data_IF_727135421073
#
_entry.id   IF_727135421073
#
_cell.length_a   1.000
_cell.length_b   1.000
_cell.length_c   1.000
_cell.angle_alpha   90.00
_cell.angle_beta   90.00
_cell.angle_gamma   90.00
#
_symmetry.space_group_name_H-M   'P 1'
#
loop_
_entity.id
_entity.type
_entity.pdbx_description
1 polymer ?
#
# COMPACT_ATOMS: atom_id res chain seq x y z
N UNK A 1 1.45 11.52 11.49
CA UNK A 1 1.94 10.17 12.25
C UNK A 1 0.43 9.35 12.89
N UNK A 2 0.61 9.75 14.17
CA UNK A 2 -1.67 8.87 14.22
C UNK A 2 -1.77 8.33 13.43
N UNK A 3 -2.28 9.04 11.81
CA UNK A 3 -2.81 8.14 10.80
C UNK A 3 -1.83 7.08 10.19
N UNK A 4 -0.63 7.50 9.94
CA UNK A 4 0.16 6.60 9.37
C UNK A 4 0.34 5.44 10.14
N UNK A 5 0.60 4.70 11.60
CA UNK A 5 0.64 4.29 12.33
C UNK A 5 -0.27 3.64 12.46
N UNK A 6 -1.86 3.72 12.25
CA UNK A 6 -3.09 2.90 12.52
C UNK A 6 -3.09 2.39 11.47
N UNK A 7 -2.91 3.13 10.05
CA UNK A 7 -2.85 2.13 9.00
C UNK A 7 -2.25 1.34 8.46
N UNK A 8 -1.07 1.09 8.87
CA UNK A 8 0.30 -0.01 9.03
C UNK A 8 -0.04 -0.83 10.09
N UNK A 9 -0.71 -0.72 11.34
CA UNK A 9 -1.77 -1.79 12.00
C UNK A 9 -2.57 -2.11 11.34
N UNK A 10 -3.88 -1.48 10.71
CA UNK A 10 -4.53 -2.24 9.67
C UNK A 10 -4.11 -3.17 8.45
N UNK A 11 -3.14 -3.08 8.28
CA UNK A 11 -2.56 -3.70 7.13
C UNK A 11 -1.75 -4.83 7.38
N UNK A 12 -1.16 -4.73 8.58
CA UNK A 12 -0.86 -5.85 9.12
C UNK A 12 -1.29 -6.70 9.75
N UNK A 13 -2.99 -6.23 10.46
CA UNK A 13 -4.23 -7.05 10.71
C UNK A 13 -4.79 -7.86 9.36
N UNK A 14 -5.05 -6.86 8.13
CA UNK A 14 -5.41 -7.31 7.30
C UNK A 14 -4.68 -8.70 6.31
N UNK A 15 -3.33 -8.30 6.51
CA UNK A 15 -2.38 -9.63 5.94
C UNK A 15 -2.54 -11.17 7.12
N UNK A 16 -3.05 -10.88 8.49
CA UNK A 16 -2.88 -11.91 9.80
C UNK A 16 -4.66 -12.59 9.46
N UNK A 17 -5.54 -11.27 9.33
CA UNK A 17 -6.97 -11.91 8.83
C UNK A 17 -7.61 -11.42 7.62
N UNK A 18 -7.11 -12.32 6.39
CA UNK A 18 -7.34 -11.80 4.89
C UNK A 18 -8.64 -12.14 4.43
N UNK A 19 -9.58 -13.12 5.38
CA UNK A 19 -10.97 -13.62 4.45
C UNK A 19 -11.92 -12.19 6.17
N UNK A 20 -11.86 -12.41 7.05
CA UNK A 20 -12.72 -11.26 7.79
C UNK A 20 -12.06 -10.27 7.09
N UNK A 21 -11.24 -9.54 6.40
CA UNK A 21 -10.59 -8.15 6.16
C UNK A 21 -11.33 -8.32 4.29
N UNK A 22 -11.57 -9.35 3.50
CA UNK A 22 -12.34 -9.88 2.22
C UNK A 22 -13.98 -9.32 2.73
N UNK A 23 -14.17 -9.50 3.99
CA UNK A 23 -15.72 -10.06 4.09
C UNK A 23 -16.42 -8.66 4.73
N UNK A 24 -15.91 -8.18 5.31
CA UNK A 24 -15.55 -6.58 5.84
C UNK A 24 -15.87 -5.45 4.62
N UNK A 25 -14.45 -5.45 3.57
CA UNK A 25 -14.62 -4.68 2.20
C UNK A 25 -15.80 -5.04 1.45
N UNK A 26 -16.48 -6.76 1.60
CA UNK A 26 -17.25 -6.84 0.15
C UNK A 26 -18.98 -6.34 1.03
N UNK A 27 -19.09 -6.16 2.68
CA UNK A 27 -19.97 -5.76 2.99
C UNK A 27 -19.75 -4.12 2.59
N UNK A 28 -18.90 -3.38 2.99
CA UNK A 28 -18.85 -2.29 2.61
C UNK A 28 -19.07 -2.08 1.60
N UNK A 29 -18.57 -2.39 0.03
CA UNK A 29 -18.75 -2.50 -1.41
C UNK A 29 -20.17 -2.77 -2.04
N UNK A 30 -21.06 -3.37 -0.92
CA UNK A 30 -21.95 -4.18 -1.44
C UNK A 30 -21.79 -5.47 -2.58
N UNK A 31 -20.57 -6.03 -2.52
CA UNK A 31 -20.83 -7.04 -3.45
C UNK A 31 -20.10 -8.72 -3.00
N UNK A 32 -20.54 -9.71 -4.01
CA UNK A 32 -19.98 -10.53 -3.18
C UNK A 32 -18.88 -11.21 -2.85
N UNK A 33 -18.78 -11.44 -1.56
CA UNK A 33 -17.11 -11.73 -0.80
C UNK A 33 -16.17 -12.72 -1.46
N UNK A 34 -17.16 -13.47 -2.83
CA UNK A 34 -15.77 -14.25 -3.62
C UNK A 34 -15.24 -13.33 -4.76
N UNK A 35 -16.30 -12.64 -4.62
CA UNK A 35 -15.28 -11.49 -5.96
C UNK A 35 -14.38 -10.65 -5.14
N UNK A 36 -14.11 -10.47 -4.07
CA UNK A 36 -12.74 -9.64 -3.47
C UNK A 36 -11.67 -10.46 -3.39
N UNK A 37 -10.48 -10.08 -3.96
CA UNK A 37 -9.53 -10.23 -4.07
C UNK A 37 -8.30 -9.74 -2.63
N UNK A 38 -8.48 -11.43 -2.25
CA UNK A 38 -7.25 -11.62 -0.69
C UNK A 38 -6.04 -10.41 -1.35
N UNK A 39 -5.83 -9.46 -0.35
CA UNK A 39 -4.70 -8.50 -0.78
C UNK A 39 -3.68 -8.54 -0.03
N UNK A 40 -2.73 -8.68 0.07
CA UNK A 40 -1.30 -8.60 0.65
C UNK A 40 -0.89 -7.49 0.44
N UNK A 41 -1.19 -6.86 1.93
CA UNK A 41 -0.14 -5.28 2.34
C UNK A 41 0.92 -5.00 2.48
N UNK A 42 1.91 -4.25 2.25
CA UNK A 42 3.10 -4.03 2.67
C UNK A 42 3.11 -3.72 4.46
N UNK A 43 4.30 -4.60 4.75
CA UNK A 43 4.21 -4.76 6.14
C UNK A 43 4.65 -3.76 6.55
N UNK A 44 4.40 -3.47 7.84
CA UNK A 44 4.10 -2.07 8.56
C UNK A 44 3.86 -0.89 7.79
N UNK A 45 3.29 -0.93 6.67
CA UNK A 45 3.05 -0.06 5.91
C UNK A 45 4.54 1.05 5.63
N UNK A 46 5.67 -0.14 5.23
CA UNK A 46 7.09 0.70 4.81
C UNK A 46 6.56 0.87 3.59
N UNK A 47 7.23 2.02 2.61
CA UNK A 47 7.33 2.44 1.32
C UNK A 47 9.18 1.95 0.96
N UNK A 48 9.01 0.89 0.11
CA UNK A 48 10.52 0.87 -0.74
C UNK A 48 10.98 1.09 -1.54
N UNK A 49 12.12 2.24 -1.76
CA UNK A 49 12.57 2.60 -3.26
C UNK A 49 12.08 1.69 -4.18
N UNK A 50 12.81 0.26 -3.98
CA UNK A 50 12.92 -0.05 -5.10
C UNK A 50 11.21 -0.56 -5.68
N UNK A 51 9.94 -0.41 -4.62
CA UNK A 51 9.16 -0.65 -5.46
C UNK A 51 8.33 0.63 -6.15
N UNK A 52 8.98 1.77 -5.50
CA UNK A 52 8.68 3.20 -6.14
C UNK A 52 8.95 3.33 -7.80
N UNK A 53 10.53 2.59 -7.55
CA UNK A 53 10.97 2.95 -9.01
C UNK A 53 10.56 1.83 -9.60
N UNK A 54 10.17 0.66 -9.34
CA UNK A 54 9.32 0.02 -10.56
C UNK A 54 8.43 0.50 -10.97
N UNK A 55 7.38 1.16 -9.99
CA UNK A 55 6.31 2.03 -10.96
C UNK A 55 6.39 3.50 -11.92
N UNK A 56 7.34 4.27 -10.95
CA UNK A 56 8.04 5.09 -11.76
C UNK A 56 8.50 4.44 -13.46
N UNK A 57 9.11 3.32 -14.08
CA UNK A 57 9.95 3.51 -14.82
C UNK A 57 8.80 2.18 -15.71
N UNK A 58 7.30 1.92 -14.85
CA UNK A 58 6.33 0.97 -15.83
C UNK A 58 5.82 2.40 -16.40
N UNK A 59 5.42 3.47 -15.19
CA UNK A 59 4.88 4.32 -15.95
C UNK A 59 5.50 5.18 -17.18
N UNK A 60 7.00 5.11 -16.81
CA UNK A 60 7.52 6.11 -18.12
C UNK A 60 7.78 4.69 -19.86
N UNK A 61 7.53 3.90 -19.26
CA UNK A 61 7.75 2.82 -20.58
C UNK A 61 6.05 3.49 -21.31
N UNK A 62 5.19 3.16 -20.40
CA UNK A 62 3.78 3.86 -20.96
C UNK A 62 3.79 4.69 -21.50
N UNK A 63 4.75 5.77 -21.12
CA UNK A 63 4.59 6.97 -21.80
C UNK A 63 3.90 8.30 -21.11
N UNK A 64 3.23 7.46 -19.90
CA UNK A 64 2.34 8.50 -19.14
C UNK A 64 2.79 9.19 -17.90
N UNK A 65 4.35 9.14 -17.73
CA UNK A 65 4.70 10.39 -16.78
C UNK A 65 6.10 10.99 -18.49
N UNK A 66 6.17 12.19 -17.87
CA UNK A 66 7.18 12.94 -18.49
C UNK A 66 8.81 13.73 -17.67
N UNK A 67 9.62 13.06 -17.55
CA UNK A 67 10.80 13.94 -16.86
C UNK A 67 11.47 12.58 -15.95
N UNK A 68 12.35 12.94 -15.33
CA UNK A 68 13.19 12.44 -14.20
C UNK A 68 12.79 12.58 -13.29
N UNK A 69 11.58 12.29 -12.51
CA UNK A 69 10.97 11.48 -11.42
C UNK A 69 12.16 10.73 -10.61
N UNK A 70 12.28 11.16 -9.18
CA UNK A 70 13.21 10.55 -8.47
C UNK A 70 11.71 9.93 -7.36
N UNK A 71 12.09 9.07 -6.70
CA UNK A 71 11.14 7.97 -5.84
C UNK A 71 11.41 9.02 -4.44
N UNK A 72 12.33 9.52 -4.14
CA UNK A 72 12.41 10.88 -3.15
C UNK A 72 11.45 11.54 -3.66
N UNK A 73 10.89 12.19 -4.35
CA UNK A 73 9.95 13.50 -4.96
C UNK A 73 8.86 12.62 -4.18
N UNK A 74 8.65 11.05 -4.24
CA UNK A 74 6.92 11.01 -4.38
C UNK A 74 6.36 10.30 -3.49
N UNK A 75 7.43 9.62 -2.34
CA UNK A 75 7.28 9.08 -0.94
C UNK A 75 8.18 9.59 0.22
N UNK A 76 7.59 9.28 1.18
CA UNK A 76 8.40 9.90 2.75
C UNK A 76 8.02 8.63 3.18
N UNK A 77 8.78 8.04 4.25
CA UNK A 77 7.95 7.14 5.52
C UNK A 77 8.73 7.80 6.72
N UNK A 78 8.79 9.31 6.82
CA UNK A 78 9.41 10.03 8.05
C UNK A 78 7.87 10.26 8.77
N UNK A 79 6.53 10.13 8.65
CA UNK A 79 5.26 9.87 9.34
C UNK A 79 5.29 8.25 9.71
N UNK A 80 5.92 6.58 9.41
CA UNK A 80 5.38 5.86 9.72
C UNK A 80 6.64 5.43 10.72
N UNK A 81 6.21 5.15 12.07
CA UNK A 81 7.12 5.32 13.17
C UNK A 81 7.53 3.74 13.39
N UNK A 82 7.23 2.72 12.23
CA UNK A 82 7.78 1.29 11.78
C UNK A 82 8.87 1.60 11.05
N UNK A 83 9.29 2.95 10.57
CA UNK A 83 10.36 2.94 9.50
C UNK A 83 11.80 3.41 10.05
N UNK A 84 11.39 3.99 11.09
CA UNK A 84 12.66 4.00 12.30
C UNK A 84 12.63 2.58 13.26
N UNK A 85 13.68 1.76 12.69
CA UNK A 85 14.10 0.61 13.90
C UNK A 85 15.75 0.91 13.47
#
# INVERSE_FOLDING_TARGET
>A
RRFVRATAKTNNWCNANPDKAAEITAKRANIDPKTVKRTRYAPDGIIKDETVTVWIDLLRDFNEIKGDIKPAQIYTNEFNPYARN
#
